data_IF_589494077491
#
_entry.id   IF_589494077491
#
_cell.length_a   1.000
_cell.length_b   1.000
_cell.length_c   1.000
_cell.angle_alpha   90.00
_cell.angle_beta   90.00
_cell.angle_gamma   90.00
#
_symmetry.space_group_name_H-M   'P 1'
#
loop_
_entity.id
_entity.type
_entity.pdbx_description
1 polymer ?
#
# COMPACT_ATOMS: atom_id res chain seq x y z
N UNK A 1 2.63 29.19 -4.65
CA UNK A 1 2.81 27.84 -4.92
C UNK A 1 3.76 27.32 -3.91
N UNK A 2 3.50 26.05 -3.38
CA UNK A 2 4.17 25.23 -2.79
C UNK A 2 5.57 24.58 -3.67
N UNK A 3 6.33 24.66 -3.38
CA UNK A 3 7.73 23.57 -3.89
C UNK A 3 7.83 22.56 -2.88
N UNK A 4 8.36 21.29 -3.43
CA UNK A 4 8.94 20.42 -2.43
C UNK A 4 10.16 19.93 -3.16
N UNK A 5 10.83 19.78 -2.36
CA UNK A 5 12.45 18.84 -2.65
C UNK A 5 11.92 17.03 -2.29
N UNK A 6 12.36 16.69 -3.88
CA UNK A 6 12.05 15.22 -3.77
C UNK A 6 13.58 14.67 -3.98
N UNK A 7 13.63 13.19 -3.03
CA UNK A 7 15.03 12.38 -3.09
C UNK A 7 14.52 11.46 -3.60
N UNK A 8 14.16 10.98 -5.08
CA UNK A 8 13.71 9.64 -5.69
C UNK A 8 14.79 8.81 -5.69
N UNK A 9 13.70 7.43 -5.12
CA UNK A 9 14.11 6.48 -5.36
C UNK A 9 14.95 5.43 -6.66
N UNK A 10 16.18 6.92 -6.64
CA UNK A 10 17.04 6.21 -8.13
C UNK A 10 17.96 6.81 -7.98
N UNK A 11 19.39 5.90 -7.60
CA UNK A 11 20.58 6.05 -7.55
C UNK A 11 21.40 6.78 -8.61
N UNK A 12 20.67 7.04 -9.70
CA UNK A 12 21.45 8.18 -10.98
C UNK A 12 21.27 9.54 -10.21
N UNK A 13 20.20 10.01 -9.61
CA UNK A 13 19.50 11.32 -9.81
C UNK A 13 19.63 11.70 -7.87
N UNK A 14 20.17 13.01 -8.27
CA UNK A 14 20.21 13.70 -6.69
C UNK A 14 18.58 14.14 -6.80
N UNK A 15 18.54 15.28 -5.49
CA UNK A 15 17.29 15.44 -5.31
C UNK A 15 16.72 16.18 -6.50
N UNK A 16 15.39 16.25 -6.50
CA UNK A 16 14.61 17.17 -7.96
C UNK A 16 13.17 17.90 -7.02
N UNK A 17 13.17 19.19 -7.88
CA UNK A 17 12.15 20.22 -7.14
C UNK A 17 10.84 20.06 -7.85
N UNK A 18 9.87 19.68 -7.38
CA UNK A 18 8.29 19.36 -7.71
C UNK A 18 7.55 20.20 -7.17
N UNK A 19 6.30 20.65 -8.00
CA UNK A 19 5.31 21.58 -7.71
C UNK A 19 4.17 20.63 -6.67
N UNK A 20 3.91 21.03 -5.55
CA UNK A 20 3.23 20.94 -4.62
C UNK A 20 1.66 20.91 -5.21
N UNK A 21 0.81 19.91 -5.48
CA UNK A 21 -0.97 20.56 -6.29
C UNK A 21 -1.96 21.05 -5.28
N UNK A 22 -2.44 22.23 -5.37
CA UNK A 22 -3.38 22.68 -4.15
C UNK A 22 -4.36 21.23 -3.44
N UNK A 23 -4.33 21.45 -2.44
CA UNK A 23 -5.37 20.71 -1.59
C UNK A 23 -4.39 19.48 -1.11
N UNK A 24 -3.03 19.23 -1.33
CA UNK A 24 -1.97 18.59 -0.83
C UNK A 24 -0.90 19.00 -0.11
N UNK A 25 -1.41 18.39 0.98
CA UNK A 25 -0.30 18.64 2.30
C UNK A 25 1.07 17.51 2.14
N UNK A 26 2.34 18.48 2.54
CA UNK A 26 3.93 17.20 2.61
C UNK A 26 4.53 18.19 3.45
N UNK A 27 5.39 17.43 3.90
CA UNK A 27 6.24 17.74 5.10
C UNK A 27 7.45 16.78 4.54
N UNK A 28 8.64 17.66 5.49
CA UNK A 28 10.36 16.80 5.12
C UNK A 28 9.68 15.61 5.74
N UNK A 29 9.89 14.20 5.08
CA UNK A 29 10.12 12.59 5.15
C UNK A 29 8.54 12.40 4.67
N UNK A 30 7.65 13.04 4.16
CA UNK A 30 6.25 12.35 3.36
C UNK A 30 6.85 12.03 2.19
N UNK A 31 6.50 10.56 2.57
CA UNK A 31 6.85 9.33 0.66
C UNK A 31 5.48 9.92 -0.34
N UNK A 32 6.06 10.38 -1.09
CA UNK A 32 5.31 10.63 -1.97
C UNK A 32 5.79 10.26 -3.56
N UNK A 33 4.75 9.85 -4.37
CA UNK A 33 4.93 9.59 -6.43
C UNK A 33 4.78 10.73 -7.05
N UNK A 34 6.25 10.59 -7.74
CA UNK A 34 6.51 11.52 -8.58
C UNK A 34 6.63 11.35 -10.17
N UNK A 35 6.49 12.71 -10.98
CA UNK A 35 6.79 11.71 -12.45
C UNK A 35 8.32 12.08 -12.67
N UNK A 36 8.75 10.71 -13.57
CA UNK A 36 10.46 10.72 -13.54
C UNK A 36 9.97 10.74 -14.94
N UNK A 37 10.03 11.83 -15.93
CA UNK A 37 9.73 11.42 -17.70
C UNK A 37 8.36 10.71 -17.71
N UNK A 38 8.41 9.75 -18.73
CA UNK A 38 7.16 8.69 -18.83
C UNK A 38 6.90 7.73 -17.50
N UNK A 39 7.61 7.72 -16.87
CA UNK A 39 7.77 6.63 -15.61
C UNK A 39 7.54 7.65 -14.24
N UNK A 40 6.30 6.88 -13.07
CA UNK A 40 6.02 7.28 -12.07
C UNK A 40 7.19 6.50 -11.38
N UNK A 41 7.74 7.23 -9.93
CA UNK A 41 8.73 6.71 -8.95
C UNK A 41 8.56 7.44 -7.68
N UNK A 42 8.39 6.09 -7.26
CA UNK A 42 8.67 7.06 -5.51
C UNK A 42 9.52 7.85 -4.64
N UNK A 43 9.70 8.89 -3.85
CA UNK A 43 10.62 9.42 -3.53
C UNK A 43 9.91 9.95 -2.18
N UNK A 44 11.01 10.67 -2.05
CA UNK A 44 10.96 10.84 0.13
C UNK A 44 11.27 12.91 -0.35
N UNK A 45 9.94 13.73 0.06
CA UNK A 45 10.67 14.86 0.94
C UNK A 45 11.63 15.34 1.01
N UNK A 46 12.42 15.75 0.94
CA UNK A 46 13.30 16.30 1.69
C UNK A 46 13.78 17.59 2.48
N UNK A 47 14.94 18.07 3.21
CA UNK A 47 14.63 19.16 3.95
C UNK A 47 15.73 20.14 2.75
N UNK A 48 15.30 21.27 2.00
CA UNK A 48 16.23 22.38 0.98
C UNK A 48 17.41 22.19 1.63
N UNK A 49 18.01 22.53 2.71
CA UNK A 49 18.93 22.53 3.48
C UNK A 49 19.89 21.88 3.40
N UNK A 50 19.38 20.51 3.32
CA UNK A 50 20.43 19.50 3.70
C UNK A 50 21.05 18.65 2.44
N UNK A 51 20.07 18.96 1.72
CA UNK A 51 20.41 18.90 -0.02
C UNK A 51 20.15 20.16 -0.88
N UNK A 52 21.27 20.95 -1.24
CA UNK A 52 20.90 22.00 -2.61
C UNK A 52 20.83 21.56 -3.44
N UNK A 53 20.10 22.24 -3.91
CA UNK A 53 19.82 21.87 -5.75
C UNK A 53 20.98 22.88 -6.43
N UNK A 54 21.73 22.61 -7.56
CA UNK A 54 22.52 23.82 -8.21
C UNK A 54 21.76 24.11 -9.29
N UNK A 55 21.13 23.86 -9.34
CA UNK A 55 19.87 24.32 -10.21
C UNK A 55 18.71 24.77 -10.16
N UNK A 56 18.34 25.95 -9.99
CA UNK A 56 17.15 26.77 -9.68
C UNK A 56 16.09 26.95 -11.04
N UNK A 57 15.00 25.21 -10.63
CA UNK A 57 14.13 25.58 -12.23
C UNK A 57 12.89 26.33 -11.78
N UNK A 58 12.64 26.68 -12.94
CA UNK A 58 11.69 28.07 -13.58
C UNK A 58 10.23 27.52 -12.68
N UNK A 59 9.27 28.15 -12.34
CA UNK A 59 8.22 27.71 -11.90
C UNK A 59 7.53 26.59 -13.03
N UNK A 60 7.52 27.33 -14.24
CA UNK A 60 6.86 26.76 -15.39
C UNK A 60 7.36 25.51 -15.75
N UNK A 61 8.90 24.53 -15.42
CA UNK A 61 9.03 23.39 -15.53
C UNK A 61 9.01 22.82 -14.58
N UNK A 62 8.28 23.03 -13.34
CA UNK A 62 8.30 21.96 -12.32
C UNK A 62 7.08 21.10 -12.51
N UNK A 63 7.19 19.82 -13.03
CA UNK A 63 6.10 19.19 -12.53
C UNK A 63 5.10 18.86 -11.37
N UNK A 64 4.04 18.15 -11.50
CA UNK A 64 3.18 17.81 -10.11
C UNK A 64 3.66 16.75 -9.25
N UNK A 65 3.61 16.85 -8.26
CA UNK A 65 3.26 15.55 -7.73
C UNK A 65 1.82 14.83 -7.65
N UNK A 66 2.38 13.39 -7.77
CA UNK A 66 0.99 12.70 -8.37
C UNK A 66 0.30 12.20 -6.91
N UNK A 67 0.83 11.79 -6.17
CA UNK A 67 0.29 11.26 -4.90
C UNK A 67 1.14 11.49 -3.28
N UNK A 68 0.46 11.70 -2.06
CA UNK A 68 1.34 11.29 -0.77
C UNK A 68 1.16 9.98 -0.44
N UNK A 69 1.62 8.99 -0.25
CA UNK A 69 1.28 8.05 0.94
C UNK A 69 0.83 8.34 2.16
N UNK A 70 -0.60 7.78 2.89
CA UNK A 70 -1.25 7.72 3.97
C UNK A 70 -0.41 7.05 4.96
N UNK A 71 1.04 7.39 5.18
CA UNK A 71 1.67 6.46 6.14
C UNK A 71 2.72 7.34 6.78
N UNK A 72 2.85 7.23 7.73
CA UNK A 72 3.98 8.14 8.42
C UNK A 72 5.03 8.49 7.93
N UNK A 73 5.55 9.61 7.89
CA UNK A 73 6.47 10.41 7.25
C UNK A 73 7.99 9.88 7.84
N UNK A 74 9.19 9.76 6.74
CA UNK A 74 10.31 9.40 7.52
C UNK A 74 11.16 10.58 8.86
N UNK A 75 10.97 9.95 9.73
CA UNK A 75 11.62 10.88 11.14
C UNK A 75 13.12 11.32 10.72
N UNK A 76 12.94 12.61 11.07
CA UNK A 76 14.30 13.21 11.13
C UNK A 76 15.36 12.47 11.60
N UNK A 77 15.45 11.64 13.00
CA UNK A 77 16.60 10.69 12.90
C UNK A 77 16.74 9.31 11.69
N UNK A 78 16.09 9.05 11.21
CA UNK A 78 16.38 7.98 9.84
C UNK A 78 16.97 9.08 8.57
N UNK A 79 16.51 9.93 8.21
CA UNK A 79 16.91 11.25 7.57
C UNK A 79 18.72 11.38 7.49
N UNK A 80 18.60 12.14 8.88
CA UNK A 80 19.76 12.15 9.19
C UNK A 80 21.38 10.86 9.49
N UNK A 81 20.53 9.66 9.77
CA UNK A 81 21.40 8.54 9.25
C UNK A 81 21.37 8.29 7.45
N UNK A 82 20.43 8.44 6.94
CA UNK A 82 20.68 8.50 5.30
C UNK A 82 21.85 9.18 4.84
N UNK A 83 22.14 10.80 5.48
CA UNK A 83 22.80 11.70 5.09
C UNK A 83 24.22 11.12 5.36
N UNK A 84 24.17 10.89 6.55
CA UNK A 84 25.49 10.52 7.53
C UNK A 84 25.97 9.23 6.54
N UNK A 85 25.48 8.32 6.41
CA UNK A 85 25.73 6.76 5.71
C UNK A 85 26.11 7.44 4.41
N UNK A 86 25.56 7.93 3.77
CA UNK A 86 25.30 8.49 1.94
C UNK A 86 26.98 9.18 1.98
N UNK A 87 27.19 9.98 3.02
CA UNK A 87 28.67 10.99 2.98
C UNK A 87 29.54 10.12 3.68
N UNK A 88 29.09 9.51 4.49
CA UNK A 88 30.83 8.30 5.16
C UNK A 88 30.95 6.99 3.38
N UNK A 89 30.29 6.53 2.78
CA UNK A 89 30.47 5.46 2.21
C UNK A 89 30.83 6.16 0.37
N UNK A 90 30.55 7.74 0.64
CA UNK A 90 30.76 8.08 -0.77
C UNK A 90 29.21 7.73 -1.67
N UNK A 91 28.31 7.77 -1.27
CA UNK A 91 27.50 6.94 -2.08
C UNK A 91 26.35 8.03 -2.22
N UNK A 92 25.27 8.08 -3.47
CA UNK A 92 24.39 8.75 -3.72
C UNK A 92 23.04 8.08 -2.47
N UNK A 93 22.44 9.32 -1.95
CA UNK A 93 21.65 9.42 -0.59
C UNK A 93 20.30 8.54 -1.21
N UNK A 94 20.11 8.71 -2.20
CA UNK A 94 18.99 7.69 -2.85
C UNK A 94 19.25 6.02 -2.53
N UNK A 95 20.68 5.53 -3.04
CA UNK A 95 20.97 4.37 -2.81
C UNK A 95 20.47 4.18 -1.53
N UNK A 96 21.00 4.75 -0.90
CA UNK A 96 20.93 4.70 0.85
C UNK A 96 19.38 4.51 1.24
N UNK A 97 18.69 5.55 1.28
CA UNK A 97 17.33 5.60 0.98
C UNK A 97 16.59 4.62 0.92
N UNK A 98 17.04 3.79 -0.32
CA UNK A 98 16.26 2.80 -1.26
C UNK A 98 16.58 1.67 0.24
N UNK A 99 17.47 0.89 0.56
CA UNK A 99 17.41 0.05 1.51
C UNK A 99 17.00 0.33 2.48
N UNK A 100 16.36 1.49 3.55
CA UNK A 100 15.04 1.89 4.07
C UNK A 100 14.28 1.88 3.69
N UNK A 101 13.45 1.95 2.31
CA UNK A 101 12.59 1.58 1.67
C UNK A 101 12.18 0.50 0.56
N UNK A 102 12.89 -0.39 0.72
CA UNK A 102 12.93 -1.77 0.03
C UNK A 102 11.74 -2.37 -0.90
N UNK A 103 10.59 -2.19 0.63
CA UNK A 103 8.99 -2.75 -0.29
C UNK A 103 8.52 -1.41 -0.61
N UNK A 104 7.53 -0.96 -2.23
CA UNK A 104 6.73 -0.18 -2.62
C UNK A 104 5.59 -1.20 -2.06
N UNK A 105 5.52 -1.71 -2.14
CA UNK A 105 3.77 -2.62 -1.27
C UNK A 105 3.75 -2.51 0.30
N UNK A 106 4.55 -2.49 0.76
CA UNK A 106 4.52 -1.84 2.42
C UNK A 106 4.14 -0.13 2.18
N UNK A 107 3.86 0.66 1.20
CA UNK A 107 2.98 1.55 0.88
C UNK A 107 1.81 1.51 0.55
N UNK A 108 1.28 0.51 0.16
CA UNK A 108 0.09 0.35 -0.54
C UNK A 108 -0.77 -0.41 0.54
N UNK A 109 -2.01 -0.31 0.53
CA UNK A 109 -2.79 -0.70 2.09
C UNK A 109 -2.96 -2.41 1.60
N UNK A 110 -3.01 -3.85 2.49
CA UNK A 110 -3.48 -4.42 2.40
C UNK A 110 -3.79 -5.39 0.53
N UNK A 111 -3.57 -6.40 0.28
CA UNK A 111 -4.52 -6.19 -1.06
C UNK A 111 -5.91 -6.95 -0.61
N UNK A 112 -6.82 -6.17 -1.05
CA UNK A 112 -7.99 -6.86 -0.75
C UNK A 112 -8.48 -8.20 -1.91
N UNK A 113 -8.97 -9.12 -1.64
CA UNK A 113 -9.76 -9.90 -2.49
C UNK A 113 -11.74 -9.63 -2.09
N UNK A 114 -12.39 -9.94 -3.43
CA UNK A 114 -13.90 -9.10 -3.00
C UNK A 114 -14.81 -11.09 -3.03
N UNK A 115 -15.12 -11.14 -1.89
CA UNK A 115 -15.65 -11.98 -1.25
C UNK A 115 -17.06 -11.98 -1.42
N UNK A 116 -17.83 -12.67 -1.69
CA UNK A 116 -19.49 -12.60 -1.23
C UNK A 116 -20.01 -13.32 0.07
N UNK A 117 -21.07 -12.36 0.37
CA UNK A 117 -22.08 -13.05 1.33
C UNK A 117 -23.25 -12.59 1.49
N UNK A 118 -23.97 -13.53 1.93
CA UNK A 118 -25.75 -13.31 2.05
C UNK A 118 -25.99 -12.08 2.38
N UNK A 119 -26.97 -10.96 2.33
CA UNK A 119 -27.35 -9.91 2.59
C UNK A 119 -28.89 -10.16 3.45
N UNK A 120 -29.40 -11.02 3.60
CA UNK A 120 -30.49 -11.44 4.80
C UNK A 120 -31.80 -10.97 4.12
N UNK A 121 -31.62 -10.32 2.81
CA UNK A 121 -32.83 -10.04 2.14
C UNK A 121 -32.96 -11.47 1.03
N UNK A 122 -34.63 -11.60 0.87
CA UNK A 122 -35.46 -12.47 0.33
C UNK A 122 -35.54 -11.60 -1.17
N UNK A 123 -35.41 -12.33 -2.26
CA UNK A 123 -35.75 -11.44 -3.38
C UNK A 123 -36.94 -11.74 -4.08
N UNK A 124 -37.99 -10.66 -4.37
CA UNK A 124 -39.59 -11.18 -5.12
C UNK A 124 -39.34 -12.16 -5.90
N UNK A 125 -38.26 -12.50 -7.02
CA UNK A 125 -38.83 -13.52 -7.75
C UNK A 125 -37.52 -14.54 -7.11
N UNK A 126 -37.45 -15.69 -6.73
CA UNK A 126 -36.88 -17.02 -6.14
C UNK A 126 -37.51 -18.11 -7.58
N UNK A 127 -36.05 -18.96 -7.55
CA UNK A 127 -36.40 -19.94 -8.55
C UNK A 127 -36.39 -21.25 -6.92
N UNK A 128 -36.78 -22.61 -6.79
CA UNK A 128 -36.11 -23.84 -6.07
C UNK A 128 -35.11 -23.39 -6.23
N UNK A 129 -34.41 -23.58 -7.30
CA UNK A 129 -32.10 -23.41 -7.09
C UNK A 129 -32.09 -22.61 -6.60
N UNK A 130 -31.94 -21.24 -6.48
CA UNK A 130 -31.82 -19.84 -5.91
C UNK A 130 -32.15 -20.47 -4.19
N UNK A 131 -33.19 -20.63 -4.22
CA UNK A 131 -33.34 -20.48 -2.51
C UNK A 131 -32.84 -21.84 -1.84
N UNK A 132 -32.27 -23.04 -2.44
CA UNK A 132 -32.01 -24.62 -1.99
C UNK A 132 -30.11 -23.49 -2.05
N UNK A 133 -29.96 -23.00 -2.84
CA UNK A 133 -28.86 -22.51 -3.05
C UNK A 133 -28.18 -21.49 -2.06
N UNK A 134 -28.99 -20.58 -1.90
CA UNK A 134 -29.44 -19.43 -0.45
C UNK A 134 -28.81 -20.16 0.91
N UNK A 135 -29.81 -21.47 1.26
CA UNK A 135 -30.02 -22.45 2.30
C UNK A 135 -28.81 -22.99 2.46
N UNK A 136 -28.16 -23.47 1.58
CA UNK A 136 -26.71 -24.49 1.60
C UNK A 136 -25.49 -23.18 1.54
N UNK A 137 -25.45 -22.18 0.95
CA UNK A 137 -24.36 -21.37 1.61
C UNK A 137 -24.56 -20.40 2.87
N UNK A 138 -25.73 -20.20 3.51
CA UNK A 138 -25.66 -19.67 4.94
C UNK A 138 -25.10 -18.96 5.38
N UNK A 139 -24.47 -18.37 6.17
CA UNK A 139 -23.86 -17.48 6.70
C UNK A 139 -21.94 -17.36 6.46
N UNK A 140 -21.81 -18.85 5.13
CA UNK A 140 -20.51 -18.51 4.67
C UNK A 140 -20.35 -17.20 3.87
N UNK A 141 -19.24 -17.26 3.73
CA UNK A 141 -18.71 -16.30 2.99
C UNK A 141 -17.40 -16.23 1.79
N UNK A 142 -17.03 -16.26 0.74
CA UNK A 142 -16.04 -16.60 -0.23
C UNK A 142 -16.31 -15.89 -1.34
N UNK A 143 -15.17 -16.86 -1.95
CA UNK A 143 -15.52 -16.64 -3.62
C UNK A 143 -17.13 -16.94 -4.06
N UNK A 144 -16.81 -16.38 -5.26
CA UNK A 144 -18.13 -16.85 -6.40
C UNK A 144 -18.27 -18.10 -6.46
N UNK A 145 -16.96 -19.15 -6.63
CA UNK A 145 -16.84 -20.23 -7.40
C UNK A 145 -16.52 -20.94 -6.21
N UNK A 146 -16.39 -20.57 -5.09
CA UNK A 146 -16.74 -21.60 -4.10
C UNK A 146 -18.00 -21.51 -3.19
N UNK A 147 -18.58 -20.45 -3.44
CA UNK A 147 -20.01 -20.01 -3.27
C UNK A 147 -20.92 -21.08 -4.06
N UNK A 148 -20.85 -20.98 -5.20
CA UNK A 148 -21.36 -21.84 -6.47
C UNK A 148 -20.80 -23.61 -6.15
N UNK A 149 -20.21 -23.78 -5.47
CA UNK A 149 -19.45 -25.19 -5.17
C UNK A 149 -20.18 -25.59 -3.71
N UNK A 150 -20.24 -24.53 -2.75
CA UNK A 150 -20.79 -25.32 -1.73
C UNK A 150 -22.45 -25.67 -2.09
N UNK A 151 -22.80 -24.50 -2.95
CA UNK A 151 -24.54 -24.78 -3.32
C UNK A 151 -24.68 -25.70 -4.47
N UNK A 152 -23.77 -26.10 -4.80
CA UNK A 152 -24.03 -26.94 -6.24
C UNK A 152 -24.75 -26.25 -7.13
N UNK A 153 -24.39 -25.33 -7.31
CA UNK A 153 -25.00 -24.46 -8.42
C UNK A 153 -23.52 -24.31 -9.92
N UNK A 154 -23.47 -23.53 -10.69
CA UNK A 154 -23.14 -22.67 -11.43
C UNK A 154 -22.62 -21.31 -10.81
N UNK A 155 -21.63 -20.97 -11.16
CA UNK A 155 -20.91 -19.19 -10.72
C UNK A 155 -22.07 -18.30 -11.48
N UNK A 156 -23.14 -18.57 -12.85
CA UNK A 156 -24.29 -17.78 -13.42
C UNK A 156 -25.53 -17.58 -12.43
N UNK A 157 -25.42 -18.63 -11.20
CA UNK A 157 -26.76 -18.73 -10.14
C UNK A 157 -26.09 -17.92 -9.19
N UNK A 158 -24.75 -17.80 -9.17
CA UNK A 158 -24.73 -17.33 -7.51
C UNK A 158 -24.77 -15.65 -8.39
N UNK A 159 -24.27 -15.58 -9.52
CA UNK A 159 -23.81 -13.91 -10.06
C UNK A 159 -25.24 -13.21 -9.48
N UNK A 160 -26.40 -14.26 -10.50
CA UNK A 160 -27.68 -14.06 -10.74
C UNK A 160 -28.08 -13.57 -9.41
N UNK A 161 -27.88 -14.19 -8.30
CA UNK A 161 -28.39 -13.68 -6.86
C UNK A 161 -27.80 -12.62 -6.40
N UNK A 162 -26.34 -12.18 -6.94
CA UNK A 162 -25.61 -10.93 -6.68
C UNK A 162 -26.48 -9.62 -7.36
N UNK A 163 -27.00 -9.91 -8.35
CA UNK A 163 -27.50 -9.21 -9.18
C UNK A 163 -28.88 -8.74 -8.86
N UNK A 164 -29.78 -9.59 -8.34
CA UNK A 164 -31.09 -9.83 -7.21
C UNK A 164 -31.12 -8.89 -5.49
N UNK A 165 -29.69 -8.72 -5.47
CA UNK A 165 -29.10 -8.37 -4.17
C UNK A 165 -29.55 -9.28 -2.84
N UNK A 166 -29.60 -10.59 -3.36
CA UNK A 166 -29.74 -11.51 -2.35
C UNK A 166 -27.97 -12.00 -1.76
N UNK A 167 -27.14 -11.46 -2.42
CA UNK A 167 -26.08 -11.48 -2.09
C UNK A 167 -24.85 -10.31 -2.46
N UNK A 168 -24.16 -10.08 -1.45
CA UNK A 168 -23.19 -8.56 -1.77
C UNK A 168 -21.81 -8.92 -1.61
N UNK A 169 -21.31 -8.20 -2.48
CA UNK A 169 -19.37 -8.23 -2.20
C UNK A 169 -19.03 -7.17 -1.25
N UNK A 170 -18.11 -7.89 -0.88
CA UNK A 170 -16.86 -7.26 0.42
C UNK A 170 -15.85 -7.49 0.21
N UNK A 171 -15.26 -6.45 0.45
CA UNK A 171 -14.04 -6.29 0.32
C UNK A 171 -13.04 -6.75 1.63
N UNK A 172 -12.12 -7.97 1.05
CA UNK A 172 -11.87 -8.33 2.82
C UNK A 172 -10.75 -8.35 2.30
N UNK A 173 -9.60 -7.89 3.73
CA UNK A 173 -8.35 -7.56 3.48
C UNK A 173 -7.64 -9.21 3.47
N UNK A 174 -6.03 -9.42 2.87
CA UNK A 174 -5.60 -10.53 2.98
C UNK A 174 -4.70 -10.70 4.22
N UNK A 175 -4.77 -9.53 4.83
CA UNK A 175 -4.02 -9.19 5.82
C UNK A 175 -4.23 -10.48 6.90
N UNK A 176 -3.67 -11.57 7.00
CA UNK A 176 -3.59 -12.21 8.16
C UNK A 176 -3.02 -11.23 9.62
N UNK A 177 -3.58 -10.84 10.64
CA UNK A 177 -3.09 -10.24 11.38
C UNK A 177 -2.01 -11.13 12.13
N UNK A 178 -0.49 -10.71 12.55
CA UNK A 178 0.53 -10.99 13.45
C UNK A 178 -0.30 -11.23 14.33
N UNK A 179 -0.29 -11.94 15.07
CA UNK A 179 -0.53 -12.19 16.77
C UNK A 179 0.86 -11.32 17.49
N UNK A 180 -0.07 -10.90 18.23
CA UNK A 180 1.29 -9.86 19.33
C UNK A 180 1.86 -10.84 20.04
N UNK A 181 3.13 -10.53 19.54
CA UNK A 181 4.76 -11.40 20.26
C UNK A 181 4.41 -11.14 21.77
N UNK A 182 4.91 -12.44 22.24
CA UNK A 182 4.26 -12.92 23.36
C UNK A 182 5.64 -12.59 24.43
N UNK A 183 5.96 -11.09 25.42
CA UNK A 183 7.16 -10.42 25.36
C UNK A 183 7.55 -11.76 26.58
N UNK A 184 7.08 -12.75 27.19
CA UNK A 184 6.88 -13.77 28.04
C UNK A 184 7.53 -15.32 27.37
N UNK A 185 7.79 -15.24 25.67
CA UNK A 185 8.19 -16.59 25.06
C UNK A 185 9.60 -16.69 25.52
N UNK A 186 9.64 -18.05 26.15
CA UNK A 186 10.80 -18.71 26.60
C UNK A 186 11.45 -18.86 25.40
N UNK A 187 13.41 -18.07 25.26
CA UNK A 187 13.78 -18.69 24.32
C UNK A 187 14.10 -20.09 24.17
N UNK A 188 14.78 -20.53 22.80
CA UNK A 188 14.96 -22.01 22.63
C UNK A 188 16.30 -21.87 23.34
N UNK A 189 16.06 -23.22 23.86
CA UNK A 189 17.42 -23.94 24.22
C UNK A 189 18.59 -23.67 23.55
N UNK A 190 19.89 -23.06 24.20
CA UNK A 190 21.06 -23.41 23.37
C UNK A 190 21.60 -24.40 23.30
N UNK A 191 22.34 -25.05 22.14
CA UNK A 191 22.47 -25.73 21.97
C UNK A 191 24.37 -26.17 22.79
N UNK A 192 24.95 -26.74 23.67
CA UNK A 192 26.54 -26.88 23.70
C UNK A 192 27.40 -26.14 23.33
N UNK A 193 27.33 -25.95 21.82
CA UNK A 193 28.11 -25.05 21.09
C UNK A 193 27.56 -23.94 20.87
N UNK A 194 26.88 -22.80 21.55
CA UNK A 194 26.07 -21.96 21.21
C UNK A 194 25.88 -21.29 22.29
N UNK A 195 26.34 -22.35 23.21
CA UNK A 195 26.26 -21.30 24.93
C UNK A 195 27.34 -20.95 24.79
#
# INVERSE_FOLDING_TARGET
MTRARVLLLNPALGPLDYRVPHGMAVEPGSIVLAPLGPRQMIGVVWEEEAMPSDAEVGDNRLRNLLKVYDVPPIGAPLRRLVEWTANYYLAPPAAVLRMALSSAAALEGAPTVVEYRLTGRAPDKMTVQRTQALERIGERQGLIRELAAIADVSDGVIRGLVKLGAIEAVEVSLETPFLAPDPDHAPPELSEEQA
#
